data_IF_362933857768
#
_entry.id   IF_362933857768
#
_cell.length_a   1.000
_cell.length_b   1.000
_cell.length_c   1.000
_cell.angle_alpha   90.00
_cell.angle_beta   90.00
_cell.angle_gamma   90.00
#
_symmetry.space_group_name_H-M   'P 1'
#
loop_
_entity.id
_entity.type
_entity.pdbx_description
1 polymer ?
#
# COMPACT_ATOMS: atom_id res chain seq x y z
N UNK A 1 -7.28 -26.06 -20.89
CA UNK A 1 -7.56 -25.94 -19.70
C UNK A 1 -7.39 -24.78 -19.27
N UNK A 2 -9.06 -24.45 -18.17
CA UNK A 2 -8.87 -23.11 -17.78
C UNK A 2 -9.12 -23.24 -16.19
N UNK A 3 -8.37 -22.14 -15.85
CA UNK A 3 -7.44 -21.60 -14.95
C UNK A 3 -8.47 -21.93 -13.76
N UNK A 4 -8.59 -22.29 -12.55
CA UNK A 4 -9.82 -22.37 -11.36
C UNK A 4 -9.89 -20.98 -10.95
N UNK A 5 -10.94 -20.36 -10.74
CA UNK A 5 -11.25 -19.37 -10.16
C UNK A 5 -10.74 -18.87 -8.74
N UNK A 6 -10.47 -19.64 -7.92
CA UNK A 6 -9.67 -19.75 -7.22
C UNK A 6 -7.56 -19.37 -7.11
N UNK A 7 -7.71 -19.63 -8.11
CA UNK A 7 -5.95 -19.36 -8.67
C UNK A 7 -5.73 -17.49 -9.17
N UNK A 8 -6.99 -17.56 -10.01
CA UNK A 8 -7.19 -15.97 -10.69
C UNK A 8 -6.90 -15.17 -8.94
N UNK A 9 -7.97 -15.56 -7.91
CA UNK A 9 -7.97 -14.51 -7.01
C UNK A 9 -6.66 -14.53 -6.19
N UNK A 10 -6.06 -15.46 -6.14
CA UNK A 10 -4.82 -15.64 -5.86
C UNK A 10 -3.77 -14.30 -6.39
N UNK A 11 -4.08 -14.80 -8.07
CA UNK A 11 -3.31 -13.85 -8.71
C UNK A 11 -3.80 -12.87 -8.39
N UNK A 12 -5.02 -11.79 -8.28
CA UNK A 12 -5.13 -10.55 -8.21
C UNK A 12 -4.57 -9.79 -6.75
N UNK A 13 -4.95 -10.93 -5.72
CA UNK A 13 -4.50 -10.08 -4.59
C UNK A 13 -2.22 -9.96 -4.48
N UNK A 14 -2.04 -11.25 -5.29
CA UNK A 14 -0.54 -10.73 -4.91
C UNK A 14 -0.39 -9.78 -6.15
N UNK A 15 -0.80 -9.28 -6.91
CA UNK A 15 -0.32 -8.50 -7.34
C UNK A 15 -0.87 -6.58 -7.04
N UNK A 16 -2.13 -6.85 -6.09
CA UNK A 16 -1.60 -5.91 -5.21
C UNK A 16 -0.78 -5.45 -3.82
N UNK A 17 -0.52 -6.32 -3.68
CA UNK A 17 0.52 -6.88 -2.44
C UNK A 17 2.18 -6.17 -3.36
N UNK A 18 2.24 -6.41 -4.79
CA UNK A 18 3.64 -6.08 -5.21
C UNK A 18 3.34 -5.15 -5.59
N UNK A 19 2.32 -4.38 -6.20
CA UNK A 19 1.98 -2.27 -6.87
C UNK A 19 2.35 -1.50 -5.16
N UNK A 20 1.90 -2.33 -4.23
CA UNK A 20 1.86 -1.52 -2.68
C UNK A 20 3.31 -1.25 -2.85
N UNK A 21 4.04 -2.33 -2.41
CA UNK A 21 5.61 -2.82 -2.01
C UNK A 21 6.23 -1.69 -2.47
N UNK A 22 6.26 -1.76 -4.60
CA UNK A 22 7.27 -0.71 -5.47
C UNK A 22 6.45 0.63 -5.10
N UNK A 23 5.15 0.75 -4.69
CA UNK A 23 5.03 2.37 -4.43
C UNK A 23 5.08 2.58 -3.31
N UNK A 24 5.67 2.14 -1.58
CA UNK A 24 6.23 1.92 -1.13
C UNK A 24 7.86 2.71 -1.23
N UNK A 25 8.58 1.65 -2.10
CA UNK A 25 10.15 1.61 -2.44
C UNK A 25 10.01 3.48 -2.93
N UNK A 26 9.14 3.85 -3.88
CA UNK A 26 9.19 4.84 -4.71
C UNK A 26 9.05 6.11 -4.02
N UNK A 27 7.92 6.12 -2.95
CA UNK A 27 7.78 6.91 -1.85
C UNK A 27 8.76 7.28 -1.17
N UNK A 28 9.53 5.68 -0.33
CA UNK A 28 10.48 6.73 0.23
C UNK A 28 12.21 6.80 -0.69
N UNK A 29 12.51 6.37 -2.02
CA UNK A 29 12.99 7.02 -2.92
C UNK A 29 12.59 8.62 -3.28
N UNK A 30 11.53 9.12 -2.97
CA UNK A 30 10.75 10.48 -3.13
C UNK A 30 10.78 10.59 -4.56
N UNK A 31 10.49 9.26 -5.69
CA UNK A 31 10.53 9.56 -7.12
C UNK A 31 8.88 9.40 -7.19
N UNK A 32 7.71 9.28 -6.32
CA UNK A 32 6.29 9.48 -5.98
C UNK A 32 5.62 10.23 -4.86
N UNK A 33 5.13 11.14 -5.12
CA UNK A 33 4.41 11.76 -3.99
C UNK A 33 2.79 11.38 -3.91
N UNK A 34 2.67 10.96 -2.33
CA UNK A 34 1.68 10.38 -1.85
C UNK A 34 0.54 11.55 -1.28
N UNK A 35 -0.51 11.62 -1.50
CA UNK A 35 -1.62 12.54 -1.54
C UNK A 35 -2.18 12.76 0.38
N UNK A 36 -1.87 13.51 1.15
CA UNK A 36 -2.25 13.26 2.85
C UNK A 36 -3.61 12.88 3.12
N UNK A 37 -4.48 12.42 2.55
CA UNK A 37 -5.86 12.13 1.94
C UNK A 37 -6.31 10.43 1.59
N UNK A 38 -4.88 10.43 0.89
CA UNK A 38 -4.84 8.66 0.27
C UNK A 38 -4.95 8.20 0.96
N UNK A 39 -4.93 6.67 0.85
CA UNK A 39 -4.71 5.49 1.45
C UNK A 39 -2.98 5.33 1.91
N UNK A 40 -2.87 5.13 3.26
CA UNK A 40 -1.48 4.90 3.44
C UNK A 40 -0.79 3.63 2.41
N UNK A 41 0.13 3.45 2.34
CA UNK A 41 0.80 2.48 1.07
C UNK A 41 1.20 1.35 2.40
N UNK A 42 1.81 1.47 3.69
CA UNK A 42 1.59 0.58 4.17
C UNK A 42 0.70 -0.65 4.92
N UNK A 43 0.15 -0.49 4.00
CA UNK A 43 -1.39 -1.88 4.00
C UNK A 43 -2.12 -1.19 5.31
N UNK A 44 -2.15 -0.72 6.05
CA UNK A 44 -2.98 -0.04 6.72
C UNK A 44 -5.08 0.43 6.90
N UNK A 45 -5.14 0.48 5.63
CA UNK A 45 -6.39 0.96 5.29
C UNK A 45 -6.71 2.32 5.73
N UNK A 46 -5.71 2.61 6.42
CA UNK A 46 -6.08 4.43 6.80
C UNK A 46 -5.77 5.17 6.01
N UNK A 47 -6.10 6.73 5.96
CA UNK A 47 -5.46 7.83 5.09
C UNK A 47 -4.01 7.88 5.34
N UNK A 48 -2.80 8.35 4.71
CA UNK A 48 -1.75 8.63 4.96
C UNK A 48 -1.43 9.34 6.46
N UNK A 49 -1.93 10.33 6.08
CA UNK A 49 -2.40 11.61 7.15
C UNK A 49 -2.94 11.12 8.79
N UNK A 50 -3.28 9.61 8.76
CA UNK A 50 -3.78 9.33 10.03
C UNK A 50 -3.31 7.78 10.20
N UNK A 51 -2.17 7.71 9.27
CA UNK A 51 -0.57 7.06 9.30
C UNK A 51 1.01 6.86 9.78
N UNK A 52 1.60 6.93 8.41
CA UNK A 52 2.58 7.12 9.01
C UNK A 52 3.32 8.14 8.84
N UNK A 53 2.44 9.37 8.14
CA UNK A 53 2.59 10.70 8.39
C UNK A 53 2.66 11.34 9.69
N UNK A 54 1.61 10.61 10.88
CA UNK A 54 1.66 11.23 12.20
C UNK A 54 1.98 9.91 13.06
N UNK A 55 2.76 9.01 12.43
CA UNK A 55 2.91 7.93 13.54
C UNK A 55 4.40 7.71 14.73
N UNK A 56 4.69 8.99 14.76
CA UNK A 56 6.08 9.80 15.70
C UNK A 56 4.98 10.69 16.45
N UNK A 57 3.73 11.02 16.66
CA UNK A 57 3.08 12.34 17.42
C UNK A 57 1.69 11.47 18.64
N UNK A 58 2.49 10.46 18.96
CA UNK A 58 1.64 9.58 19.49
C UNK A 58 2.57 8.65 20.61
N UNK A 59 4.14 8.79 20.35
CA UNK A 59 5.37 8.46 21.47
C UNK A 59 5.31 9.57 22.53
N UNK A 60 4.74 9.87 23.45
CA UNK A 60 5.06 11.28 24.55
C UNK A 60 5.28 10.07 25.90
#
# INVERSE_FOLDING_TARGET
MEIPLSELKILENLTEEIFQSELQKDFLKGKVKIGRNEKCFCGSGLKYKKCCLNRRKNEN
#
